data_IF_889234820072
#
_entry.id   IF_889234820072
#
_cell.length_a   1.000
_cell.length_b   1.000
_cell.length_c   1.000
_cell.angle_alpha   90.00
_cell.angle_beta   90.00
_cell.angle_gamma   90.00
#
_symmetry.space_group_name_H-M   'P 1'
#
loop_
_entity.id
_entity.type
_entity.pdbx_description
1 polymer ?
#
# COMPACT_ATOMS: atom_id res chain seq x y z
N UNK A 1 -8.29 -21.12 9.88
CA UNK A 1 -8.38 -20.76 8.55
C UNK A 1 -7.46 -19.10 8.40
N UNK A 2 -9.00 -18.47 8.86
CA UNK A 2 -9.44 -16.59 8.05
C UNK A 2 -8.17 -16.15 8.99
N UNK A 3 -7.97 -16.37 10.51
CA UNK A 3 -6.47 -15.73 11.22
C UNK A 3 -4.99 -15.80 10.81
N UNK A 4 -4.53 -17.12 10.21
CA UNK A 4 -3.36 -17.28 9.56
C UNK A 4 -3.46 -17.17 8.29
N UNK A 5 -4.58 -16.37 7.56
CA UNK A 5 -4.03 -16.01 6.42
C UNK A 5 -4.26 -14.26 6.97
N UNK A 6 -4.57 -13.62 7.55
CA UNK A 6 -4.91 -12.39 8.56
C UNK A 6 -3.59 -12.15 8.53
N UNK A 7 -2.90 -13.03 9.56
CA UNK A 7 -1.55 -12.65 9.80
C UNK A 7 -0.24 -12.53 9.08
N UNK A 8 -0.54 -13.61 8.19
CA UNK A 8 0.89 -13.69 7.10
C UNK A 8 0.29 -12.32 6.40
N UNK A 9 -0.62 -12.00 5.55
CA UNK A 9 -0.98 -10.71 5.39
C UNK A 9 -0.74 -9.34 5.96
N UNK A 10 -1.09 -9.33 6.59
CA UNK A 10 -0.48 -8.44 7.69
C UNK A 10 0.93 -8.22 8.18
N UNK A 11 1.73 -9.08 8.24
CA UNK A 11 3.50 -9.07 8.53
C UNK A 11 4.04 -9.13 6.89
N UNK A 12 3.28 -9.22 6.08
CA UNK A 12 3.80 -8.67 4.83
C UNK A 12 3.55 -7.64 4.71
N UNK A 13 2.40 -7.27 4.98
CA UNK A 13 2.60 -5.31 5.04
C UNK A 13 2.95 -4.44 5.68
N UNK A 14 3.07 -5.20 6.75
CA UNK A 14 3.95 -4.51 7.82
C UNK A 14 5.78 -4.84 7.46
N UNK A 15 6.36 -5.41 6.79
CA UNK A 15 7.66 -5.83 6.52
C UNK A 15 7.61 -4.78 5.31
N UNK A 16 6.50 -4.85 4.02
CA UNK A 16 6.18 -3.78 3.32
C UNK A 16 6.62 -2.33 3.68
N UNK A 17 5.53 -1.81 4.39
CA UNK A 17 5.83 -0.47 5.07
C UNK A 17 7.16 -0.45 5.26
N UNK A 18 7.86 -0.83 6.21
CA UNK A 18 9.14 -1.01 6.90
C UNK A 18 10.32 -0.81 6.06
N UNK A 19 10.19 -1.41 4.85
CA UNK A 19 10.88 -1.60 3.39
C UNK A 19 10.45 0.10 2.77
N UNK A 20 9.45 0.26 2.40
CA UNK A 20 9.49 1.37 2.02
C UNK A 20 9.80 2.74 3.09
N UNK A 21 9.46 3.10 4.11
CA UNK A 21 10.16 4.19 4.66
C UNK A 21 11.75 4.04 5.32
N UNK A 22 12.47 2.88 5.25
CA UNK A 22 13.98 2.32 5.41
C UNK A 22 15.17 3.49 4.66
N UNK A 23 14.66 3.74 3.26
CA UNK A 23 15.89 4.86 2.32
C UNK A 23 15.48 5.71 3.27
N UNK A 24 14.29 6.54 3.46
CA UNK A 24 14.15 7.76 3.99
C UNK A 24 14.85 8.37 5.59
N UNK A 25 14.63 6.84 6.14
CA UNK A 25 15.38 7.38 7.46
C UNK A 25 16.93 6.58 7.45
N UNK A 26 17.55 5.93 6.28
CA UNK A 26 18.49 5.73 6.49
C UNK A 26 19.66 6.87 5.57
N UNK A 27 19.28 7.55 4.91
CA UNK A 27 19.39 8.58 4.27
C UNK A 27 19.29 9.93 5.45
N UNK A 28 18.78 10.01 6.36
CA UNK A 28 19.01 10.61 7.94
C UNK A 28 18.34 12.61 7.29
N UNK A 29 17.64 12.34 6.11
CA UNK A 29 17.73 13.73 5.30
C UNK A 29 16.06 14.33 4.95
N UNK A 30 15.40 14.32 6.05
CA UNK A 30 13.80 14.38 6.03
C UNK A 30 13.55 16.08 5.64
N UNK A 31 14.36 16.46 5.57
CA UNK A 31 14.97 18.30 5.26
C UNK A 31 13.98 18.37 4.07
N UNK A 32 13.43 17.34 3.24
CA UNK A 32 12.64 17.49 1.67
C UNK A 32 11.99 17.53 1.75
N UNK A 33 10.71 18.15 1.52
CA UNK A 33 9.21 18.08 1.50
C UNK A 33 8.64 16.56 0.78
N UNK A 34 9.48 16.06 0.00
CA UNK A 34 9.25 14.63 -0.86
C UNK A 34 9.57 13.88 0.00
N UNK A 35 10.51 13.44 1.12
CA UNK A 35 11.14 12.74 1.90
C UNK A 35 10.05 12.62 3.22
N UNK A 36 9.98 14.07 3.69
CA UNK A 36 8.61 14.43 4.68
C UNK A 36 7.44 13.16 4.04
N UNK A 37 6.76 13.58 2.97
CA UNK A 37 5.59 12.80 2.33
C UNK A 37 6.05 11.41 2.61
N UNK A 38 6.75 10.99 1.90
CA UNK A 38 7.21 9.86 1.73
C UNK A 38 7.26 8.85 3.26
N UNK A 39 8.40 9.38 4.11
CA UNK A 39 7.91 9.13 5.71
C UNK A 39 6.80 8.97 6.12
N UNK A 40 5.97 10.32 5.96
CA UNK A 40 4.51 9.81 6.69
C UNK A 40 3.57 9.11 6.05
N UNK A 41 3.83 8.86 4.64
CA UNK A 41 3.42 7.67 3.70
C UNK A 41 3.22 6.34 4.61
N UNK A 42 4.55 6.17 4.96
CA UNK A 42 5.41 5.01 5.70
C UNK A 42 4.84 4.43 6.84
N UNK A 43 4.94 5.98 7.73
CA UNK A 43 4.07 5.48 8.99
C UNK A 43 2.72 5.47 8.96
N UNK A 44 1.46 6.56 8.54
CA UNK A 44 0.73 5.98 8.10
C UNK A 44 0.01 4.84 7.53
N UNK A 45 0.83 4.09 6.99
CA UNK A 45 0.59 2.47 6.65
C UNK A 45 0.95 1.89 7.45
N UNK A 46 2.26 2.01 8.69
CA UNK A 46 2.23 0.96 9.63
C UNK A 46 1.66 1.33 10.51
N UNK A 47 0.66 2.63 11.03
CA UNK A 47 -0.39 2.80 11.62
C UNK A 47 -1.65 1.83 11.18
N UNK A 48 -1.64 1.64 10.39
CA UNK A 48 -3.17 1.11 9.49
C UNK A 48 -2.80 -0.60 9.96
N UNK A 49 -1.48 -1.02 9.88
CA UNK A 49 -1.17 -2.56 9.87
C UNK A 49 -1.31 -2.57 11.81
N UNK A 50 -0.87 -1.72 12.39
CA UNK A 50 -1.09 -1.48 14.14
C UNK A 50 -2.16 -1.63 13.90
N UNK A 51 -3.24 -0.72 13.87
CA UNK A 51 -4.85 -0.98 14.11
C UNK A 51 -5.29 -2.12 13.74
N UNK A 52 -4.97 -2.61 12.38
CA UNK A 52 -5.37 -4.32 11.54
C UNK A 52 -5.26 -5.45 12.72
N UNK A 53 -3.30 -5.21 13.09
CA UNK A 53 -3.25 -5.91 14.36
C UNK A 53 -3.58 -6.06 15.98
N UNK A 54 -4.18 -4.70 16.27
CA UNK A 54 -4.78 -4.72 17.27
C UNK A 54 -6.06 -5.34 17.53
N UNK A 55 -7.12 -5.30 15.80
CA UNK A 55 -8.18 -5.78 15.82
C UNK A 55 -8.31 -7.34 16.16
N UNK A 56 -7.41 -7.57 14.94
CA UNK A 56 -7.20 -8.76 15.26
C UNK A 56 -6.96 -10.07 16.85
N UNK A 57 -5.86 -9.00 17.36
CA UNK A 57 -6.03 -9.05 18.92
C UNK A 57 -7.28 -9.03 19.55
N UNK A 58 -8.23 -8.80 19.47
CA UNK A 58 -9.39 -8.06 20.15
C UNK A 58 -9.10 -7.06 20.91
N UNK A 59 -7.74 -5.88 21.04
CA UNK A 59 -7.76 -5.15 21.86
C UNK A 59 -8.59 -3.89 21.49
N UNK A 60 -8.60 -3.55 20.29
CA UNK A 60 -9.63 -2.70 19.56
C UNK A 60 -10.96 -3.14 18.96
N UNK A 61 -12.06 -3.08 19.31
CA UNK A 61 -13.59 -3.84 19.38
C UNK A 61 -14.03 -2.85 18.15
N UNK A 62 -14.26 -4.26 17.01
CA UNK A 62 -15.21 -4.19 16.10
C UNK A 62 -14.86 -2.96 15.10
N UNK A 63 -16.39 -1.99 15.30
CA UNK A 63 -15.97 -0.77 14.24
C UNK A 63 -15.39 0.46 14.57
N UNK A 64 -14.56 0.51 15.20
CA UNK A 64 -13.35 1.40 15.24
C UNK A 64 -12.40 1.18 14.17
N UNK A 65 -11.83 0.04 14.65
CA UNK A 65 -10.75 -0.22 13.96
C UNK A 65 -10.76 -0.94 12.67
N UNK A 66 -11.98 -0.98 11.99
CA UNK A 66 -12.21 -1.13 10.68
C UNK A 66 -12.39 -0.15 9.66
N UNK A 67 -12.67 1.38 10.81
CA UNK A 67 -13.45 2.55 10.00
C UNK A 67 -11.43 2.68 9.96
N UNK A 68 -10.69 3.55 11.00
CA UNK A 68 -9.59 3.52 10.82
C UNK A 68 -8.51 3.26 10.09
N UNK A 69 -8.45 1.98 9.42
CA UNK A 69 -7.60 0.89 8.34
C UNK A 69 -7.63 1.73 6.85
N UNK A 70 -8.57 1.37 6.89
CA UNK A 70 -8.62 2.08 5.53
C UNK A 70 -8.18 3.91 5.31
N UNK A 71 -8.75 4.74 5.90
CA UNK A 71 -8.72 6.28 6.39
C UNK A 71 -6.98 6.29 6.27
N UNK A 72 -5.96 5.47 7.05
CA UNK A 72 -4.93 5.39 7.54
C UNK A 72 -4.13 4.96 6.05
N UNK A 73 -4.33 4.05 5.44
CA UNK A 73 -3.83 3.70 4.14
C UNK A 73 -4.37 4.59 3.04
N UNK A 74 -5.23 4.84 2.67
CA UNK A 74 -5.91 6.49 2.17
C UNK A 74 -5.14 7.56 2.04
N UNK A 75 -4.94 8.00 3.28
CA UNK A 75 -3.46 9.04 3.71
C UNK A 75 -2.28 8.38 3.65
N UNK A 76 -2.14 7.43 3.25
CA UNK A 76 -0.85 7.04 3.07
C UNK A 76 -0.16 7.03 1.67
N UNK A 77 -1.17 6.49 0.79
CA UNK A 77 -1.44 6.59 -0.68
C UNK A 77 -1.34 7.86 -1.16
N UNK A 78 -1.91 8.99 -0.55
CA UNK A 78 -2.27 10.37 -0.77
C UNK A 78 -1.04 11.05 -0.71
N UNK A 79 -0.22 10.85 0.53
CA UNK A 79 1.05 11.45 1.21
C UNK A 79 1.98 10.60 -0.35
N UNK A 80 1.83 9.63 -0.63
CA UNK A 80 3.05 8.90 -1.80
C UNK A 80 2.67 9.89 -2.80
N UNK A 81 1.44 9.58 -3.29
CA UNK A 81 1.12 10.09 -4.47
C UNK A 81 1.58 11.80 -4.28
N UNK A 82 1.32 12.55 -3.69
CA UNK A 82 2.03 13.96 -3.26
C UNK A 82 3.90 14.11 -3.39
N UNK A 83 4.09 12.92 -2.98
CA UNK A 83 5.60 12.92 -2.95
C UNK A 83 6.12 12.81 -4.25
N UNK A 84 5.09 12.17 -5.12
CA UNK A 84 5.48 11.71 -6.71
C UNK A 84 5.21 13.20 -7.24
N UNK A 85 4.34 13.52 -7.27
CA UNK A 85 4.14 15.38 -7.32
C UNK A 85 4.88 16.24 -7.19
N UNK A 86 5.85 16.32 -6.41
CA UNK A 86 6.89 17.27 -6.20
C UNK A 86 8.06 16.57 -6.62
N UNK A 87 8.37 15.61 -6.94
CA UNK A 87 9.98 15.10 -7.28
C UNK A 87 9.51 15.01 -8.99
N UNK A 88 8.42 14.34 -9.41
CA UNK A 88 8.83 14.58 -11.08
C UNK A 88 8.56 15.34 -11.72
N UNK A 89 8.46 16.66 -11.28
CA UNK A 89 8.21 17.56 -12.45
C UNK A 89 9.65 18.23 -13.21
N UNK A 90 10.74 17.71 -12.84
CA UNK A 90 12.17 17.54 -12.94
C UNK A 90 12.81 16.43 -14.07
N UNK A 91 11.96 15.78 -14.40
CA UNK A 91 12.58 13.75 -15.36
C UNK A 91 11.61 14.26 -16.18
N UNK A 92 11.77 15.05 -17.22
CA UNK A 92 11.32 15.27 -18.56
C UNK A 92 12.74 14.93 -19.11
N UNK A 93 12.62 13.59 -20.07
CA UNK A 93 13.23 13.69 -21.46
C UNK A 93 14.15 11.94 -21.15
N UNK A 94 13.99 11.17 -20.21
CA UNK A 94 14.30 10.03 -20.33
C UNK A 94 13.60 9.42 -21.69
N UNK A 95 14.41 8.61 -22.09
CA UNK A 95 13.23 7.34 -23.12
C UNK A 95 13.91 6.31 -22.54
N UNK A 96 12.47 5.21 -22.95
CA UNK A 96 13.03 3.84 -22.86
C UNK A 96 13.08 3.67 -20.89
N UNK A 97 13.41 3.41 -20.41
CA UNK A 97 12.93 2.86 -18.83
C UNK A 97 12.98 3.33 -17.60
N UNK A 98 13.03 4.69 -17.71
CA UNK A 98 12.98 5.81 -17.12
C UNK A 98 11.25 6.50 -17.00
N UNK A 99 10.91 6.48 -18.40
CA UNK A 99 9.54 6.62 -18.75
C UNK A 99 8.63 5.62 -18.10
N UNK A 100 8.92 4.31 -18.28
CA UNK A 100 8.21 3.14 -17.10
C UNK A 100 8.32 2.67 -16.03
N UNK A 101 9.54 3.28 -15.70
CA UNK A 101 9.25 3.74 -14.02
C UNK A 101 8.21 4.76 -13.09
N UNK A 102 8.66 5.71 -14.15
CA UNK A 102 7.89 7.20 -13.55
C UNK A 102 5.96 6.48 -13.80
N UNK A 103 5.75 6.01 -15.04
CA UNK A 103 4.08 5.80 -15.39
C UNK A 103 3.66 4.80 -14.05
N UNK A 104 5.16 3.40 -13.83
CA UNK A 104 4.80 2.75 -12.80
C UNK A 104 4.57 3.02 -11.32
N UNK A 105 5.20 4.11 -11.25
CA UNK A 105 4.66 5.01 -9.58
C UNK A 105 3.26 5.65 -9.74
N UNK A 106 2.75 6.41 -10.82
CA UNK A 106 1.73 7.28 -11.26
C UNK A 106 0.59 5.58 -10.87
N UNK A 107 0.56 4.75 -11.26
CA UNK A 107 0.43 3.59 -11.82
C UNK A 107 -0.02 2.99 -10.22
N UNK A 108 0.99 2.76 -9.30
CA UNK A 108 0.88 2.47 -8.32
C UNK A 108 0.16 3.16 -6.97
N UNK A 109 0.55 4.33 -7.18
CA UNK A 109 0.09 5.78 -6.37
C UNK A 109 -1.34 5.57 -6.55
N UNK A 110 -1.84 5.56 -8.09
CA UNK A 110 -3.29 6.10 -8.12
C UNK A 110 -4.06 4.70 -7.36
N UNK A 111 -3.85 3.32 -8.71
CA UNK A 111 -4.54 2.23 -7.76
C UNK A 111 -4.50 2.09 -6.25
N UNK A 112 -3.60 2.65 -5.32
CA UNK A 112 -3.39 2.10 -4.08
C UNK A 112 -4.59 3.03 -3.44
N UNK A 113 -4.29 4.51 -4.03
CA UNK A 113 -5.45 5.34 -3.74
C UNK A 113 -7.16 4.82 -3.83
N UNK A 114 -7.25 4.88 -5.11
CA UNK A 114 -8.43 3.85 -5.29
C UNK A 114 -8.63 2.88 -4.75
N UNK A 115 -8.09 1.72 -4.36
CA UNK A 115 -8.40 0.83 -3.64
C UNK A 115 -8.84 1.21 -1.87
N UNK A 116 -7.70 1.81 -1.59
CA UNK A 116 -7.72 2.39 0.17
C UNK A 116 -9.55 3.01 -0.02
N UNK A 117 -10.09 3.64 -0.77
CA UNK A 117 -11.14 4.59 -0.64
C UNK A 117 -12.00 3.96 -1.15
N UNK A 118 -12.25 2.59 -2.31
CA UNK A 118 -13.12 1.42 -2.12
C UNK A 118 -13.49 0.67 -0.85
N UNK A 119 -12.49 0.74 0.17
CA UNK A 119 -12.43 0.16 1.27
C UNK A 119 -13.17 1.07 2.09
N UNK A 120 -12.72 2.19 2.46
CA UNK A 120 -13.32 3.23 2.77
C UNK A 120 -14.73 3.37 2.89
N UNK A 121 -15.04 3.53 1.28
CA UNK A 121 -16.61 3.78 0.81
C UNK A 121 -17.40 2.46 1.22
N UNK A 122 -17.14 1.45 1.24
CA UNK A 122 -17.60 -0.01 1.41
C UNK A 122 -17.79 -0.22 3.56
N UNK A 123 -16.50 0.28 4.14
CA UNK A 123 -16.65 0.25 6.14
C UNK A 123 -17.96 1.48 6.44
N UNK A 124 -17.98 2.44 5.33
CA UNK A 124 -18.84 3.25 5.60
C UNK A 124 -20.27 3.50 5.17
N UNK A 125 -20.58 2.17 4.64
CA UNK A 125 -21.80 2.05 4.01
C UNK A 125 -22.20 3.09 3.11
N UNK A 126 -21.50 3.96 2.45
CA UNK A 126 -21.60 4.56 1.13
C UNK A 126 -21.56 3.67 0.00
N UNK A 127 -21.44 2.41 0.19
CA UNK A 127 -21.76 1.35 -1.01
C UNK A 127 -21.27 0.20 -0.32
N UNK A 128 -22.53 -0.76 -0.77
CA UNK A 128 -22.59 -2.39 -0.02
C UNK A 128 -21.31 -3.33 -0.82
N UNK A 129 -21.18 -3.81 0.69
CA UNK A 129 -19.98 -4.86 0.45
C UNK A 129 -20.63 -6.21 -0.28
N UNK A 130 -20.08 -6.68 -1.26
CA UNK A 130 -19.87 -7.48 -2.36
C UNK A 130 -19.32 -8.30 -2.95
N UNK A 131 -18.74 -9.46 -3.15
CA UNK A 131 -18.06 -10.20 -3.48
C UNK A 131 -17.24 -10.27 -4.50
N UNK A 132 -18.08 -9.50 -5.78
CA UNK A 132 -17.66 -8.74 -6.63
C UNK A 132 -16.45 -7.49 -6.41
N UNK A 133 -17.10 -6.30 -5.55
CA UNK A 133 -16.67 -5.60 -4.98
C UNK A 133 -15.12 -5.75 -4.40
N UNK A 134 -15.30 -7.02 -3.55
CA UNK A 134 -13.71 -7.26 -2.68
C UNK A 134 -12.74 -7.70 -4.00
N UNK A 135 -13.24 -8.85 -5.21
CA UNK A 135 -12.69 -8.75 -5.96
C UNK A 135 -11.73 -7.47 -6.56
N UNK A 136 -12.78 -6.84 -7.13
CA UNK A 136 -12.02 -5.41 -7.35
C UNK A 136 -11.00 -4.63 -6.60
N UNK A 137 -11.67 -4.40 -5.28
CA UNK A 137 -10.25 -4.06 -4.14
C UNK A 137 -9.13 -4.70 -4.43
N UNK A 138 -9.22 -6.25 -4.38
CA UNK A 138 -7.51 -7.06 -4.38
C UNK A 138 -7.19 -6.99 -5.64
N UNK A 139 -7.95 -6.71 -6.81
CA UNK A 139 -7.26 -6.23 -8.16
C UNK A 139 -6.34 -5.01 -8.18
N UNK A 140 -6.85 -4.10 -7.27
CA UNK A 140 -6.45 -2.65 -7.30
C UNK A 140 -5.22 -2.60 -6.40
N UNK A 141 -5.48 -3.10 -5.44
CA UNK A 141 -4.45 -3.90 -4.75
C UNK A 141 -2.93 -4.41 -5.59
N UNK A 142 -3.28 -5.48 -6.01
CA UNK A 142 -2.84 -6.45 -6.90
C UNK A 142 -1.95 -5.21 -7.96
N UNK A 143 -2.40 -4.80 -8.82
CA UNK A 143 -2.47 -3.56 -9.76
C UNK A 143 -1.05 -2.52 -9.24
N UNK A 144 -1.25 -1.94 -8.02
CA UNK A 144 -0.52 -1.03 -7.08
C UNK A 144 0.64 -1.66 -7.19
N UNK A 145 1.23 -3.02 -6.50
CA UNK A 145 1.93 -4.11 -6.21
C UNK A 145 2.60 -4.11 -7.68
N UNK A 146 1.92 -4.22 -8.63
CA UNK A 146 2.70 -4.77 -9.97
C UNK A 146 3.69 -3.09 -10.34
N UNK A 147 2.37 -2.09 -10.30
CA UNK A 147 3.39 -0.67 -10.24
C UNK A 147 4.64 -0.56 -9.66
N UNK A 148 4.32 -0.94 -8.32
CA UNK A 148 5.63 -1.07 -7.44
C UNK A 148 6.92 -1.40 -8.31
N UNK A 149 6.70 -2.85 -8.17
CA UNK A 149 7.55 -3.47 -8.93
C UNK A 149 8.28 -2.61 -10.25
N UNK A 150 7.56 -2.41 -11.20
CA UNK A 150 7.95 -1.04 -12.34
C UNK A 150 8.62 -0.18 -11.73
N UNK A 151 8.28 0.72 -10.54
CA UNK A 151 9.04 1.92 -10.01
C UNK A 151 10.52 1.68 -9.66
N UNK A 152 10.60 0.29 -9.08
CA UNK A 152 12.27 -0.46 -8.62
C UNK A 152 13.05 0.03 -10.21
N UNK A 153 12.33 -0.05 -10.92
CA UNK A 153 13.36 0.43 -12.65
C UNK A 153 14.52 1.98 -12.39
N UNK A 154 13.44 2.42 -11.63
CA UNK A 154 13.95 3.76 -11.26
C UNK A 154 15.44 4.09 -11.59
N UNK A 155 15.95 4.96 -12.59
CA UNK A 155 17.17 4.79 -12.75
C UNK A 155 18.07 5.83 -11.96
N UNK A 156 17.18 6.28 -10.94
CA UNK A 156 17.85 7.50 -10.14
C UNK A 156 17.75 7.16 -8.75
N UNK A 157 17.28 5.67 -8.41
CA UNK A 157 17.93 5.13 -7.18
C UNK A 157 19.36 3.94 -7.39
N UNK A 158 19.95 4.68 -6.61
CA UNK A 158 21.23 3.81 -5.16
C UNK A 158 20.65 2.14 -5.22
N UNK A 159 21.54 1.53 -5.51
CA UNK A 159 21.37 -0.16 -5.38
C UNK A 159 20.85 -0.24 -4.27
N UNK A 160 21.10 0.33 -2.85
CA UNK A 160 20.53 -0.29 -1.60
C UNK A 160 18.89 0.41 -1.31
N UNK A 161 18.38 1.26 -2.19
CA UNK A 161 17.02 2.07 -1.77
C UNK A 161 16.35 1.32 -2.97
N UNK A 162 17.35 0.45 -4.34
CA UNK A 162 16.40 0.13 -5.01
C UNK A 162 15.85 -1.41 -4.67
N UNK A 163 16.70 -2.21 -4.01
CA UNK A 163 16.71 -3.37 -3.23
C UNK A 163 15.56 -3.46 -2.08
N UNK A 164 15.76 -2.20 -1.36
CA UNK A 164 14.53 -2.10 -0.67
C UNK A 164 13.19 -1.71 -1.53
N UNK A 165 13.18 -0.92 -2.12
CA UNK A 165 12.06 -0.84 -3.01
C UNK A 165 11.32 -2.15 -3.52
N UNK A 166 12.49 -2.74 -3.90
CA UNK A 166 12.16 -4.66 -4.81
C UNK A 166 10.84 -5.12 -3.33
N UNK A 167 12.19 -5.39 -2.44
CA UNK A 167 11.47 -5.81 -1.09
C UNK A 167 10.47 -5.05 -0.61
N UNK A 168 9.85 -4.02 -0.87
CA UNK A 168 9.05 -3.43 -0.28
C UNK A 168 7.75 -4.14 -1.17
N UNK A 169 7.72 -4.07 -2.50
CA UNK A 169 6.58 -4.35 -3.61
C UNK A 169 6.81 -5.85 -3.39
N UNK A 170 7.62 -6.65 -3.12
CA UNK A 170 7.37 -8.37 -2.89
C UNK A 170 6.51 -8.49 -1.94
N UNK A 171 6.82 -8.23 -0.75
CA UNK A 171 6.19 -8.22 0.50
C UNK A 171 4.57 -7.76 0.21
N UNK A 172 4.56 -6.49 -0.70
CA UNK A 172 3.10 -6.07 -0.73
C UNK A 172 2.46 -7.26 -1.49
N UNK A 173 3.09 -7.61 -2.83
CA UNK A 173 2.28 -8.50 -3.62
C UNK A 173 2.24 -9.53 -3.10
N UNK A 174 2.70 -10.06 -1.88
CA UNK A 174 3.00 -11.33 -0.94
C UNK A 174 1.45 -11.13 -0.05
N UNK A 175 1.09 -9.97 0.42
CA UNK A 175 -0.16 -10.13 1.39
C UNK A 175 -0.98 -10.12 0.17
N UNK A 176 -1.20 -9.29 -0.82
CA UNK A 176 -2.03 -9.56 -2.09
C UNK A 176 -2.96 -10.72 -2.18
N UNK A 177 -1.49 -11.21 -2.62
CA UNK A 177 -1.63 -12.96 -2.89
C UNK A 177 -2.82 -14.02 -1.55
N UNK A 178 -1.87 -13.34 -0.35
CA UNK A 178 -2.70 -14.21 0.66
C UNK A 178 -4.09 -13.78 0.96
N UNK A 179 -4.66 -12.97 0.66
CA UNK A 179 -5.61 -12.44 0.81
C UNK A 179 -6.76 -13.02 -0.92
N UNK A 180 -5.94 -12.95 -1.90
CA UNK A 180 -6.41 -13.69 -3.22
C UNK A 180 -7.01 -14.85 -2.64
N UNK A 181 -5.61 -15.67 -2.25
CA UNK A 181 -6.22 -16.85 -1.32
C UNK A 181 -7.34 -17.42 -0.27
N UNK A 182 -7.28 -16.49 0.37
CA UNK A 182 -8.90 -16.06 1.30
C UNK A 182 -9.94 -16.25 0.26
N UNK A 183 -10.34 -15.13 -0.47
CA UNK A 183 -10.83 -14.84 -0.85
C UNK A 183 -11.70 -15.86 -2.45
N UNK A 184 -10.52 -17.25 -2.99
CA UNK A 184 -10.62 -18.05 -3.61
C UNK A 184 -11.66 -19.14 -2.91
N UNK A 185 -11.07 -19.33 -1.71
CA UNK A 185 -11.04 -20.54 -0.64
C UNK A 185 -12.77 -20.25 -0.14
N UNK A 186 -13.53 -18.95 -0.54
CA UNK A 186 -14.61 -18.39 -0.02
C UNK A 186 -14.53 -17.67 1.32
N UNK A 187 -13.65 -17.27 2.04
CA UNK A 187 -13.36 -16.15 2.69
C UNK A 187 -13.82 -14.86 2.42
N UNK A 188 -13.34 -13.92 3.28
CA UNK A 188 -13.18 -12.80 2.84
C UNK A 188 -13.08 -11.71 4.03
N UNK A 189 -12.08 -10.61 3.71
CA UNK A 189 -11.55 -9.69 5.11
C UNK A 189 -13.50 -8.76 4.81
N UNK A 190 -14.15 -8.68 3.97
CA UNK A 190 -15.18 -8.66 4.49
C UNK A 190 -16.02 -9.17 4.56
N UNK A 191 -17.03 -8.67 5.90
CA UNK A 191 -18.40 -9.31 6.12
C UNK A 191 -19.42 -8.88 5.15
N UNK A 192 -20.23 -10.11 4.29
CA UNK A 192 -21.16 -9.02 3.60
C UNK A 192 -22.08 -9.96 3.78
N UNK A 193 -22.90 -8.61 3.69
CA UNK A 193 -24.41 -8.37 4.17
C UNK A 193 -25.74 -9.28 3.09
#
# INVERSE_FOLDING_TARGET
>A
LHTQVDIVMLCAWTKSGLDFIAPVIWNGNLEGTSSALMASSGVLWLAGCFVTFCASVQLIHGTTAERWMPLLWAAAGACYSASLTVTVPQQQQGEGWSALASWSCYLAASTWVAAALLWAASTWKFIAFTRRREALDIWLWGLSGLGFIGACCEPSLDNASRWVWASSAFWWCVGVASWASLFLKGGGFFTYS
#
